data_IF_310782884906
#
_entry.id   IF_310782884906
#
_cell.length_a   1.000
_cell.length_b   1.000
_cell.length_c   1.000
_cell.angle_alpha   90.00
_cell.angle_beta   90.00
_cell.angle_gamma   90.00
#
_symmetry.space_group_name_H-M   'P 1'
#
loop_
_entity.id
_entity.type
_entity.pdbx_description
1 polymer ?
#
# COMPACT_ATOMS: atom_id res chain seq x y z
N UNK A 1 12.02 -28.75 31.33
CA UNK A 1 11.66 -28.79 29.72
C UNK A 1 10.93 -27.22 29.27
N UNK A 2 11.70 -26.33 29.11
CA UNK A 2 11.22 -25.20 28.39
C UNK A 2 10.16 -25.13 27.19
N UNK A 3 8.86 -25.54 27.38
CA UNK A 3 8.49 -25.72 25.69
C UNK A 3 8.99 -24.55 24.97
N UNK A 4 9.61 -24.66 23.50
CA UNK A 4 9.57 -23.25 22.92
C UNK A 4 8.87 -22.69 22.33
N UNK A 5 8.38 -21.56 22.87
CA UNK A 5 7.69 -20.63 22.72
C UNK A 5 8.22 -20.32 21.48
N UNK A 6 7.22 -20.68 20.38
CA UNK A 6 7.30 -19.76 19.10
C UNK A 6 6.41 -19.53 19.00
N UNK A 7 6.90 -17.55 18.20
CA UNK A 7 6.07 -16.86 18.23
C UNK A 7 4.30 -17.00 16.93
N UNK A 8 3.87 -16.67 17.48
CA UNK A 8 2.21 -16.69 17.05
C UNK A 8 2.42 -15.90 15.89
N UNK A 9 1.94 -16.54 14.41
CA UNK A 9 1.96 -15.86 13.22
C UNK A 9 0.71 -15.11 12.61
N UNK A 10 1.27 -13.74 12.73
CA UNK A 10 0.37 -12.59 11.96
C UNK A 10 0.21 -13.44 10.46
N UNK A 11 -0.78 -13.87 10.07
CA UNK A 11 -0.77 -14.08 8.45
C UNK A 11 -1.70 -13.23 7.75
N UNK A 12 -0.95 -12.03 7.44
CA UNK A 12 -0.93 -10.73 6.64
C UNK A 12 -1.80 -11.19 5.44
N UNK A 13 -1.83 -12.66 4.81
CA UNK A 13 -2.36 -12.88 3.45
C UNK A 13 -3.85 -13.36 3.88
N UNK A 14 -4.00 -14.15 5.17
CA UNK A 14 -5.58 -14.46 5.59
C UNK A 14 -6.28 -13.17 5.68
N UNK A 15 -5.59 -12.11 6.63
CA UNK A 15 -6.38 -10.96 7.25
C UNK A 15 -6.62 -10.25 6.09
N UNK A 16 -5.81 -10.10 5.12
CA UNK A 16 -6.17 -9.42 3.89
C UNK A 16 -7.54 -9.85 2.59
N UNK A 17 -7.00 -10.94 3.03
CA UNK A 17 -8.29 -12.01 2.31
C UNK A 17 -9.60 -11.74 2.95
N UNK A 18 -9.39 -11.97 4.27
CA UNK A 18 -10.98 -11.19 5.05
C UNK A 18 -11.59 -9.65 4.60
N UNK A 19 -10.57 -9.06 4.72
CA UNK A 19 -11.03 -7.51 4.44
C UNK A 19 -11.33 -7.76 3.04
N UNK A 20 -10.73 -8.13 1.81
CA UNK A 20 -11.54 -8.04 0.29
C UNK A 20 -12.73 -8.40 0.63
N UNK A 21 -12.73 -9.57 1.25
CA UNK A 21 -13.99 -10.37 0.81
C UNK A 21 -15.21 -8.96 1.89
N UNK A 22 -15.21 -8.66 3.23
CA UNK A 22 -16.23 -7.72 3.58
C UNK A 22 -16.03 -6.46 2.34
N UNK A 23 -14.90 -6.08 1.76
CA UNK A 23 -15.21 -4.90 1.48
C UNK A 23 -16.09 -5.21 -0.08
N UNK A 24 -15.76 -6.64 -0.86
CA UNK A 24 -16.42 -6.78 -2.13
C UNK A 24 -18.18 -7.16 -1.50
N UNK A 25 -18.52 -7.45 -0.54
CA UNK A 25 -20.14 -7.97 0.09
C UNK A 25 -20.47 -5.96 0.21
N UNK A 26 -19.42 -5.12 0.98
CA UNK A 26 -19.68 -3.67 0.89
C UNK A 26 -19.84 -3.03 -0.45
N UNK A 27 -19.04 -3.11 -1.40
CA UNK A 27 -19.32 -2.75 -2.92
C UNK A 27 -20.53 -3.61 -3.60
N UNK A 28 -20.69 -4.55 -3.63
CA UNK A 28 -22.19 -5.31 -3.93
C UNK A 28 -23.35 -4.74 -3.33
N UNK A 29 -23.41 -4.59 -2.04
CA UNK A 29 -24.47 -3.50 -1.37
C UNK A 29 -24.69 -2.20 -2.06
N UNK A 30 -23.63 -1.28 -1.88
CA UNK A 30 -23.83 -0.04 -2.87
C UNK A 30 -24.45 -0.03 -3.94
N UNK A 31 -23.81 -0.93 -4.98
CA UNK A 31 -23.89 -1.30 -6.34
C UNK A 31 -25.71 -1.36 -6.47
N UNK A 32 -26.45 -2.26 -5.21
CA UNK A 32 -27.50 -2.77 -5.41
C UNK A 32 -28.91 -1.63 -4.96
N UNK A 33 -27.86 -0.98 -4.43
CA UNK A 33 -28.66 0.36 -3.35
C UNK A 33 -29.01 1.01 -4.36
N UNK A 34 -27.32 1.57 -4.76
CA UNK A 34 -27.23 3.06 -5.35
C UNK A 34 -27.08 3.41 -6.87
N UNK A 35 -26.95 2.03 -7.35
CA UNK A 35 -26.55 1.97 -8.71
C UNK A 35 -25.27 2.32 -9.10
N UNK A 36 -23.99 2.09 -8.09
CA UNK A 36 -23.31 3.27 -8.27
C UNK A 36 -21.80 2.08 -7.35
N UNK A 37 -20.84 2.38 -7.71
CA UNK A 37 -19.57 1.37 -7.24
C UNK A 37 -18.13 2.39 -7.03
N UNK A 38 -17.30 2.38 -6.25
CA UNK A 38 -16.12 3.08 -5.92
C UNK A 38 -15.39 2.98 -7.26
N UNK A 39 -14.87 4.28 -7.63
CA UNK A 39 -13.79 4.40 -8.43
C UNK A 39 -12.56 4.89 -7.76
N UNK A 40 -11.09 4.38 -8.82
CA UNK A 40 -9.93 4.08 -8.26
C UNK A 40 -9.02 4.59 -9.09
N UNK A 41 -8.46 5.72 -9.27
CA UNK A 41 -7.55 5.70 -10.06
C UNK A 41 -6.03 5.26 -9.94
N UNK A 42 -5.32 4.68 -10.68
CA UNK A 42 -3.78 4.14 -10.53
C UNK A 42 -3.04 4.56 -11.90
N UNK A 43 -2.07 6.24 -11.13
CA UNK A 43 -1.30 6.30 -12.19
C UNK A 43 -0.30 5.99 -11.88
N UNK A 44 0.73 5.72 -13.09
CA UNK A 44 1.81 4.93 -13.05
C UNK A 44 2.70 6.11 -14.08
N UNK A 45 4.32 6.60 -14.35
CA UNK A 45 4.90 7.02 -14.82
C UNK A 45 6.16 6.07 -15.13
N UNK A 46 6.55 5.79 -16.37
CA UNK A 46 7.35 4.99 -16.76
C UNK A 46 7.19 3.55 -16.85
N UNK A 47 8.28 3.29 -17.00
CA UNK A 47 8.13 1.36 -17.02
C UNK A 47 8.91 0.49 -16.06
N UNK A 48 9.07 1.00 -14.43
CA UNK A 48 10.03 -0.09 -13.86
C UNK A 48 9.25 -0.90 -13.63
N UNK A 49 9.65 -2.21 -13.37
CA UNK A 49 9.46 -3.90 -13.34
C UNK A 49 8.71 -3.83 -12.06
N UNK A 50 9.39 -3.06 -10.57
CA UNK A 50 8.60 -3.26 -9.41
C UNK A 50 7.59 -2.17 -9.54
N UNK A 51 7.53 -0.94 -9.79
CA UNK A 51 6.22 -0.75 -10.09
C UNK A 51 4.94 -0.78 -10.53
N UNK A 52 5.61 -1.91 -11.93
CA UNK A 52 4.40 -2.17 -12.86
C UNK A 52 4.24 -3.95 -11.98
N UNK A 53 4.49 -4.27 -11.07
CA UNK A 53 4.14 -5.23 -10.08
C UNK A 53 3.32 -4.89 -9.72
N UNK A 54 3.68 -3.77 -8.38
CA UNK A 54 2.52 -3.16 -7.43
C UNK A 54 1.48 -2.92 -8.08
N UNK A 55 1.50 -2.17 -9.42
CA UNK A 55 0.28 -1.79 -10.03
C UNK A 55 -0.67 -2.55 -10.55
N UNK A 56 -0.16 -4.06 -11.38
CA UNK A 56 -0.68 -5.01 -11.41
C UNK A 56 -1.66 -5.47 -10.30
N UNK A 57 -0.82 -5.87 -9.13
CA UNK A 57 -1.73 -6.33 -8.00
C UNK A 57 -2.74 -5.36 -7.28
N UNK A 58 -2.21 -4.02 -7.28
CA UNK A 58 -3.30 -3.37 -7.17
C UNK A 58 -5.19 -3.33 -8.24
N UNK A 59 -5.10 -3.46 -9.25
CA UNK A 59 -5.44 -3.24 -10.24
C UNK A 59 -6.33 -4.62 -10.51
N UNK A 60 -5.62 -5.84 -10.23
CA UNK A 60 -6.69 -7.26 -10.38
C UNK A 60 -7.53 -7.01 -8.90
N UNK A 61 -6.36 -6.86 -7.44
CA UNK A 61 -6.89 -6.78 -5.67
C UNK A 61 -8.78 -5.80 -6.26
N UNK A 62 -8.82 -4.40 -7.48
CA UNK A 62 -10.01 -3.77 -7.54
C UNK A 62 -10.91 -4.48 -8.07
N UNK A 63 -10.32 -5.29 -9.48
CA UNK A 63 -11.47 -6.46 -10.09
C UNK A 63 -12.28 -7.30 -9.27
N UNK A 64 -11.64 -8.11 -8.39
CA UNK A 64 -11.51 -8.80 -7.42
C UNK A 64 -13.13 -8.66 -6.44
N UNK A 65 -12.88 -7.16 -5.82
CA UNK A 65 -13.55 -6.58 -4.74
C UNK A 65 -14.80 -5.85 -6.09
N UNK A 66 -14.45 -5.63 -7.10
CA UNK A 66 -15.84 -4.65 -7.62
C UNK A 66 -15.67 -3.29 -8.16
N UNK A 67 -14.40 -3.26 -7.16
CA UNK A 67 -13.94 -1.73 -7.35
C UNK A 67 -13.51 -1.29 -9.15
N UNK A 68 -14.29 0.17 -10.14
CA UNK A 68 -13.95 0.24 -11.14
C UNK A 68 -12.12 1.03 -10.71
N UNK A 69 -11.59 0.02 -11.76
CA UNK A 69 -10.10 0.75 -11.40
C UNK A 69 -9.78 1.52 -13.29
N UNK A 70 -9.58 3.02 -13.02
CA UNK A 70 -8.93 3.92 -13.82
C UNK A 70 -7.50 3.90 -13.72
N UNK A 71 -7.30 3.38 -14.75
CA UNK A 71 -5.59 2.95 -15.16
C UNK A 71 -5.01 3.95 -16.24
N UNK A 72 -4.22 4.99 -15.50
CA UNK A 72 -3.39 6.08 -16.05
C UNK A 72 -1.90 5.43 -16.34
N UNK A 73 -1.65 5.10 -17.42
CA UNK A 73 0.21 4.75 -17.63
C UNK A 73 0.52 6.00 -18.54
N UNK A 74 1.47 6.55 -18.00
CA UNK A 74 2.13 7.98 -18.42
C UNK A 74 3.63 7.33 -18.78
N UNK A 75 4.26 8.18 -19.81
CA UNK A 75 5.81 7.36 -20.77
C UNK A 75 6.57 8.46 -19.19
N UNK A 76 7.60 7.46 -19.25
CA UNK A 76 8.92 8.65 -18.19
C UNK A 76 9.09 9.84 -18.73
N UNK A 77 9.14 10.23 -19.70
CA UNK A 77 9.72 11.60 -20.02
C UNK A 77 8.45 12.37 -20.01
N UNK A 78 7.05 12.31 -19.79
CA UNK A 78 6.03 12.90 -19.32
C UNK A 78 6.48 14.27 -18.54
N UNK A 79 6.31 15.24 -18.65
CA UNK A 79 6.39 16.93 -17.95
C UNK A 79 5.55 16.76 -16.54
N UNK A 80 6.02 17.58 -16.01
CA UNK A 80 5.42 17.84 -14.33
C UNK A 80 3.89 18.24 -14.29
N UNK A 81 4.23 19.40 -15.71
CA UNK A 81 2.91 20.28 -15.32
C UNK A 81 1.62 19.34 -16.41
N UNK A 82 2.12 18.37 -17.39
CA UNK A 82 1.01 17.34 -18.17
C UNK A 82 0.54 16.10 -16.96
N UNK A 83 1.45 15.78 -15.98
CA UNK A 83 1.11 14.95 -14.84
C UNK A 83 0.30 15.75 -13.68
N UNK A 84 0.76 17.12 -13.86
CA UNK A 84 -0.70 17.53 -13.17
C UNK A 84 -1.81 17.95 -13.40
N UNK A 85 -2.10 18.02 -14.34
CA UNK A 85 -3.23 18.77 -15.50
C UNK A 85 -3.78 16.77 -15.68
N UNK A 86 -3.16 16.00 -15.69
CA UNK A 86 -3.66 15.00 -15.32
C UNK A 86 -4.26 14.47 -14.07
N UNK A 87 -3.54 14.63 -12.97
CA UNK A 87 -4.39 14.48 -11.91
C UNK A 87 -5.44 15.60 -11.47
N UNK A 88 -5.74 16.80 -11.83
CA UNK A 88 -6.99 17.48 -12.51
C UNK A 88 -7.75 16.96 -12.70
N UNK A 89 -7.32 16.46 -13.77
CA UNK A 89 -8.95 15.52 -14.79
C UNK A 89 -9.06 14.41 -14.42
N UNK A 90 -8.45 13.76 -13.35
CA UNK A 90 -8.89 12.80 -12.25
C UNK A 90 -9.72 13.25 -11.03
N UNK A 91 -9.29 14.52 -10.43
CA UNK A 91 -10.00 14.88 -9.42
C UNK A 91 -11.60 15.73 -9.95
N UNK A 92 -11.59 16.30 -11.15
CA UNK A 92 -12.21 16.87 -11.59
C UNK A 92 -13.92 15.73 -11.86
N UNK A 93 -13.27 14.13 -12.02
CA UNK A 93 -13.98 13.32 -12.53
C UNK A 93 -15.14 12.54 -11.31
N UNK A 94 -16.07 12.53 -11.69
CA UNK A 94 -17.53 12.27 -10.07
C UNK A 94 -17.48 10.81 -10.37
N UNK A 95 -17.28 10.06 -11.30
CA UNK A 95 -16.83 8.70 -10.53
C UNK A 95 -16.00 8.13 -10.25
N UNK A 96 -14.68 8.84 -10.17
CA UNK A 96 -13.66 8.43 -9.50
C UNK A 96 -13.95 8.99 -8.00
N UNK A 97 -13.19 8.56 -6.92
CA UNK A 97 -13.36 8.46 -5.47
C UNK A 97 -11.79 8.44 -4.86
N UNK A 98 -10.89 7.57 -5.01
CA UNK A 98 -9.49 7.86 -4.70
C UNK A 98 -8.77 7.83 -6.24
N UNK A 99 -7.36 8.28 -5.88
CA UNK A 99 -6.26 8.72 -6.62
C UNK A 99 -5.28 8.48 -5.84
N UNK A 100 -4.40 6.96 -6.54
CA UNK A 100 -3.23 6.93 -6.07
C UNK A 100 -2.17 7.27 -7.31
N UNK A 101 -0.96 7.98 -7.05
CA UNK A 101 -0.06 7.75 -7.72
C UNK A 101 1.09 7.12 -7.47
N UNK A 102 1.40 6.22 -8.28
CA UNK A 102 2.41 4.53 -8.01
C UNK A 102 3.84 5.66 -7.63
N UNK A 103 4.95 5.87 -6.94
CA UNK A 103 5.85 6.07 -6.40
C UNK A 103 6.96 4.62 -6.51
N UNK A 104 8.45 5.24 -6.76
CA UNK A 104 8.72 7.06 -6.88
C UNK A 104 8.44 7.57 -8.28
N UNK A 105 8.59 8.65 -8.55
CA UNK A 105 8.32 9.65 -9.87
C UNK A 105 9.68 9.31 -10.54
N UNK A 106 9.68 9.91 -11.65
CA UNK A 106 10.89 10.01 -12.39
C UNK A 106 11.31 11.37 -11.79
N UNK A 107 13.04 11.43 -11.70
CA UNK A 107 13.98 12.58 -11.38
C UNK A 107 13.92 13.77 -11.27
N UNK A 108 13.53 14.10 -12.95
CA UNK A 108 12.80 15.07 -13.12
C UNK A 108 11.09 15.82 -12.52
N UNK A 109 10.31 14.98 -12.12
CA UNK A 109 9.27 15.51 -11.23
C UNK A 109 9.35 15.72 -10.05
N UNK A 110 9.09 16.71 -9.49
CA UNK A 110 8.79 16.74 -8.06
C UNK A 110 7.28 16.35 -7.35
N UNK A 111 7.43 15.06 -6.64
CA UNK A 111 6.69 14.39 -5.96
C UNK A 111 5.73 15.07 -4.94
N UNK A 112 6.26 16.34 -4.56
CA UNK A 112 5.71 16.93 -3.81
C UNK A 112 4.48 17.56 -4.41
N UNK A 113 4.73 18.46 -5.29
CA UNK A 113 3.84 19.19 -5.83
C UNK A 113 2.53 18.28 -6.94
N UNK A 114 2.90 16.90 -6.67
CA UNK A 114 1.79 16.08 -8.32
C UNK A 114 1.09 15.85 -7.11
N UNK A 115 1.26 15.30 -5.69
CA UNK A 115 0.89 14.44 -4.46
C UNK A 115 -0.46 15.80 -3.77
N UNK A 116 0.37 17.00 -3.51
CA UNK A 116 -0.16 18.50 -3.09
C UNK A 116 -1.26 18.71 -4.49
N UNK A 117 -1.76 18.23 -5.52
CA UNK A 117 -2.30 18.50 -6.54
C UNK A 117 -3.60 17.39 -6.30
N UNK A 118 -3.67 16.55 -5.84
CA UNK A 118 -4.56 15.55 -4.98
C UNK A 118 -5.60 15.87 -4.38
N UNK A 119 -6.88 15.70 -4.58
CA UNK A 119 -8.30 16.42 -3.41
C UNK A 119 -8.02 15.51 -2.36
N UNK A 120 -8.12 16.15 -0.94
CA UNK A 120 -7.98 15.48 0.32
C UNK A 120 -9.03 14.49 0.25
N UNK A 121 -10.06 14.73 -0.41
CA UNK A 121 -10.93 13.73 -0.31
C UNK A 121 -10.91 12.55 -1.18
N UNK A 122 -9.68 12.59 -2.43
CA UNK A 122 -9.32 11.49 -3.28
C UNK A 122 -7.89 11.12 -3.04
N UNK A 123 -7.22 11.38 -1.54
CA UNK A 123 -6.32 11.03 -1.58
C UNK A 123 -6.32 9.49 -0.72
N UNK A 124 -6.19 8.49 -1.20
CA UNK A 124 -6.42 7.45 -0.71
C UNK A 124 -5.18 6.91 -0.11
N UNK A 125 -4.07 6.86 -0.04
CA UNK A 125 -2.81 7.26 0.33
C UNK A 125 -2.05 7.69 1.42
N UNK A 126 -2.93 8.95 1.85
CA UNK A 126 -2.55 9.61 3.05
C UNK A 126 -1.67 10.47 2.51
N UNK A 127 -1.04 10.57 1.22
CA UNK A 127 0.27 10.97 1.18
C UNK A 127 0.23 12.93 0.98
N UNK A 128 -1.26 13.58 1.03
CA UNK A 128 -1.62 14.84 0.72
C UNK A 128 -0.49 15.27 1.69
N UNK A 129 -0.02 16.89 1.96
CA UNK A 129 0.65 17.02 3.14
C UNK A 129 -0.38 17.36 4.25
N UNK A 130 -1.63 17.52 4.26
CA UNK A 130 -2.48 18.12 5.26
C UNK A 130 -2.66 16.79 5.81
N UNK A 131 -2.97 15.52 5.25
CA UNK A 131 -3.04 14.24 5.67
C UNK A 131 -1.83 13.93 6.30
N UNK A 132 -0.85 14.64 5.87
CA UNK A 132 0.52 13.56 6.78
C UNK A 132 0.44 14.57 7.66
N UNK A 133 0.36 16.01 7.60
CA UNK A 133 0.12 16.77 8.50
C UNK A 133 -0.73 16.60 10.15
N UNK A 134 -2.36 16.08 9.59
CA UNK A 134 -3.18 15.37 10.36
C UNK A 134 -2.87 13.74 10.81
N UNK A 135 -1.46 13.33 10.37
CA UNK A 135 -1.71 11.72 10.84
C UNK A 135 -0.33 12.40 11.77
N UNK A 136 1.04 13.22 11.47
CA UNK A 136 1.79 14.03 12.05
C UNK A 136 1.81 14.69 12.99
N UNK A 137 0.94 14.08 14.42
CA UNK A 137 1.05 14.87 15.55
C UNK A 137 2.55 14.38 16.08
N UNK A 138 3.10 14.04 15.59
CA UNK A 138 4.81 13.95 15.72
C UNK A 138 5.55 14.54 14.65
N UNK A 139 5.85 15.45 14.75
CA UNK A 139 6.92 16.77 14.41
C UNK A 139 8.73 16.81 14.25
N UNK A 140 8.78 15.56 13.75
CA UNK A 140 10.65 15.16 13.32
C UNK A 140 11.09 14.67 12.58
N UNK A 141 11.63 15.16 11.60
CA UNK A 141 12.41 14.30 10.64
C UNK A 141 13.41 13.46 11.01
N UNK A 142 13.80 12.38 10.91
CA UNK A 142 14.74 11.70 11.21
C UNK A 142 16.49 11.85 9.82
N UNK A 143 17.05 12.73 10.56
CA UNK A 143 18.25 13.32 9.97
C UNK A 143 19.30 12.49 9.24
N UNK A 144 18.80 10.98 9.62
CA UNK A 144 19.17 9.35 9.02
C UNK A 144 18.83 8.85 8.80
N UNK A 145 18.50 8.51 7.19
CA UNK A 145 17.86 6.99 6.92
C UNK A 145 18.44 6.01 7.60
N UNK A 146 17.62 4.90 8.50
CA UNK A 146 18.04 3.99 8.86
C UNK A 146 18.60 2.85 7.62
N UNK A 147 19.95 2.90 8.53
CA UNK A 147 21.04 1.91 7.43
C UNK A 147 20.32 0.51 8.00
N UNK A 148 19.39 -0.05 8.78
CA UNK A 148 18.91 -1.16 9.36
C UNK A 148 20.03 -2.11 9.21
N UNK A 149 21.16 -2.86 9.84
CA UNK A 149 21.34 -3.98 9.88
C UNK A 149 20.30 -4.83 10.45
N UNK A 150 19.79 -6.20 9.41
CA UNK A 150 19.08 -7.32 10.31
C UNK A 150 18.60 -7.49 11.48
N UNK A 151 17.18 -6.85 11.99
CA UNK A 151 17.00 -6.80 14.01
C UNK A 151 17.30 -8.13 14.04
N UNK A 152 18.15 -8.43 14.95
CA UNK A 152 18.27 -9.82 15.13
C UNK A 152 17.40 -10.44 16.23
N UNK A 153 17.51 -11.39 16.59
CA UNK A 153 16.13 -11.90 17.83
C UNK A 153 16.69 -11.68 19.07
N UNK A 154 17.96 -11.46 19.84
CA UNK A 154 18.53 -11.03 20.64
C UNK A 154 17.36 -9.65 21.11
N UNK A 155 17.91 -8.88 20.01
CA UNK A 155 17.12 -7.00 20.32
C UNK A 155 15.41 -7.36 20.76
N UNK A 156 14.94 -8.27 20.47
CA UNK A 156 13.41 -8.25 20.51
C UNK A 156 13.22 -8.51 22.19
N UNK A 157 12.65 -7.94 22.83
CA UNK A 157 11.60 -7.91 24.39
C UNK A 157 10.91 -9.22 23.86
N UNK A 158 11.44 -10.23 24.83
CA UNK A 158 10.19 -11.61 24.88
C UNK A 158 8.64 -11.30 25.21
N UNK A 159 8.13 -12.29 24.06
CA UNK A 159 6.40 -11.81 24.35
C UNK A 159 6.25 -10.61 23.16
N UNK A 160 7.15 -9.57 22.48
CA UNK A 160 6.76 -8.72 21.70
C UNK A 160 6.23 -9.11 20.62
N UNK A 161 5.15 -8.39 20.28
CA UNK A 161 4.48 -7.96 18.70
C UNK A 161 5.57 -7.75 17.96
N UNK A 162 6.12 -8.19 17.29
CA UNK A 162 7.20 -7.74 15.81
C UNK A 162 6.40 -7.56 14.53
N UNK A 163 6.24 -6.67 13.75
CA UNK A 163 5.63 -5.82 12.66
C UNK A 163 6.81 -5.66 11.84
N UNK A 164 7.58 -6.58 10.89
CA UNK A 164 8.25 -6.58 9.41
C UNK A 164 8.00 -5.86 8.83
N UNK A 165 7.47 -4.57 8.34
CA UNK A 165 7.18 -4.15 7.36
C UNK A 165 8.56 -3.69 5.79
N UNK A 166 9.72 -4.12 6.35
CA UNK A 166 10.56 -4.28 5.17
C UNK A 166 10.69 -5.40 3.60
N UNK A 167 10.65 -4.77 2.82
CA UNK A 167 10.83 -5.47 1.64
C UNK A 167 11.69 -5.42 0.50
N UNK A 168 13.12 -5.99 1.47
CA UNK A 168 14.02 -5.83 0.26
C UNK A 168 14.14 -7.05 -0.60
N UNK A 169 14.55 -6.59 -2.25
CA UNK A 169 15.02 -7.74 -2.82
C UNK A 169 16.53 -8.55 -2.38
N UNK A 170 16.41 -9.92 -2.28
CA UNK A 170 17.71 -10.15 -2.52
C UNK A 170 18.14 -11.31 -3.14
N UNK A 171 18.92 -11.35 -4.52
CA UNK A 171 19.58 -12.07 -5.33
C UNK A 171 19.24 -13.83 -5.00
N UNK A 172 18.36 -14.61 -5.59
CA UNK A 172 18.65 -15.90 -5.54
C UNK A 172 17.89 -16.43 -6.73
N UNK A 173 18.80 -17.40 -7.55
CA UNK A 173 18.95 -17.77 -8.93
C UNK A 173 17.57 -18.83 -8.79
N UNK A 174 17.60 -19.54 -7.77
CA UNK A 174 16.24 -20.72 -7.89
C UNK A 174 14.94 -19.46 -8.31
N UNK A 175 14.03 -18.76 -8.12
CA UNK A 175 13.17 -17.95 -7.97
C UNK A 175 13.72 -17.43 -9.88
N UNK A 176 11.81 -17.52 -10.12
CA UNK A 176 11.69 -16.95 -11.28
C UNK A 176 12.18 -16.06 -11.66
N UNK A 177 11.69 -14.54 -10.82
CA UNK A 177 11.95 -13.22 -10.49
C UNK A 177 13.44 -13.42 -10.53
N UNK A 178 14.25 -14.20 -9.77
CA UNK A 178 16.32 -13.67 -10.20
C UNK A 178 16.34 -13.27 -8.90
N UNK A 179 15.37 -12.95 -7.79
CA UNK A 179 15.42 -12.94 -5.99
C UNK A 179 14.30 -13.32 -5.16
N UNK A 180 14.79 -13.14 -4.31
CA UNK A 180 13.68 -12.79 -3.43
C UNK A 180 13.54 -12.31 -2.18
N UNK A 181 12.34 -11.69 -1.29
CA UNK A 181 11.85 -10.63 -0.93
C UNK A 181 12.31 -11.33 0.55
N UNK A 182 13.11 -10.25 1.78
CA UNK A 182 13.39 -10.63 3.13
C UNK A 182 13.04 -9.32 3.37
N UNK A 183 12.68 -9.42 4.76
CA UNK A 183 12.34 -8.07 5.97
C UNK A 183 13.52 -7.91 6.62
N UNK A 184 12.99 -7.06 7.56
CA UNK A 184 14.20 -6.27 8.03
C UNK A 184 14.44 -6.77 9.10
N UNK A 185 13.79 -7.73 10.08
CA UNK A 185 14.11 -8.83 10.67
C UNK A 185 14.84 -10.18 10.66
N UNK A 186 15.60 -10.65 11.31
CA UNK A 186 15.54 -12.09 11.29
C UNK A 186 14.45 -12.87 11.64
N UNK A 187 13.82 -13.16 10.89
CA UNK A 187 12.44 -13.91 11.08
C UNK A 187 13.24 -15.72 12.65
N UNK A 188 14.12 -16.27 11.95
CA UNK A 188 14.33 -17.15 12.24
C UNK A 188 14.47 -17.55 13.67
N UNK A 189 15.33 -15.83 14.15
CA UNK A 189 15.85 -15.66 15.28
C UNK A 189 14.46 -14.97 16.24
N UNK A 190 14.05 -14.34 15.67
CA UNK A 190 13.06 -13.32 16.43
C UNK A 190 11.69 -14.36 16.77
N UNK A 191 11.67 -14.70 15.63
CA UNK A 191 10.19 -15.82 16.10
C UNK A 191 10.39 -17.33 17.02
N UNK A 192 11.42 -17.11 17.52
CA UNK A 192 11.65 -17.75 18.97
C UNK A 192 11.51 -16.68 20.62
N UNK A 193 11.55 -15.79 19.80
CA UNK A 193 11.44 -14.53 21.18
C UNK A 193 10.03 -13.69 20.99
N UNK A 194 9.79 -13.29 19.80
CA UNK A 194 8.41 -13.01 20.16
C UNK A 194 7.23 -13.76 19.96
N UNK A 195 6.26 -13.19 21.01
CA UNK A 195 4.87 -13.54 21.20
C UNK A 195 4.16 -13.51 20.12
N UNK A 196 4.16 -12.84 18.74
CA UNK A 196 3.50 -12.45 17.61
C UNK A 196 4.70 -11.88 16.53
N UNK A 197 4.73 -12.75 15.19
CA UNK A 197 5.60 -11.90 14.50
C UNK A 197 4.76 -12.36 12.99
N UNK A 198 4.88 -10.94 12.28
CA UNK A 198 4.82 -11.00 10.59
C UNK A 198 6.00 -11.58 9.70
N UNK A 199 5.58 -12.17 8.64
CA UNK A 199 6.49 -12.84 7.81
C UNK A 199 6.79 -11.75 6.45
N UNK A 200 7.80 -11.81 5.87
CA UNK A 200 8.52 -11.50 4.86
C UNK A 200 8.25 -12.55 3.78
N UNK A 201 7.75 -12.27 2.70
CA UNK A 201 6.87 -12.24 2.41
C UNK A 201 5.27 -12.56 3.07
N UNK A 202 4.43 -11.67 2.94
CA UNK A 202 3.51 -12.04 3.49
C UNK A 202 2.58 -11.87 4.86
N UNK A 203 3.17 -11.18 5.11
CA UNK A 203 3.02 -9.60 6.71
C UNK A 203 2.33 -8.77 5.94
N UNK A 204 2.88 -7.67 6.06
CA UNK A 204 2.80 -6.21 5.88
C UNK A 204 1.87 -5.99 4.55
N UNK A 205 2.56 -6.44 3.23
CA UNK A 205 2.43 -6.03 2.08
C UNK A 205 0.95 -6.36 1.50
N UNK A 206 -0.07 -7.57 2.19
CA UNK A 206 -1.03 -7.73 1.32
C UNK A 206 -2.19 -7.40 2.30
N UNK A 207 -1.93 -6.04 3.26
CA UNK A 207 -2.89 -5.71 4.30
C UNK A 207 -2.48 -4.18 3.56
N UNK A 208 -1.39 -3.59 2.98
CA UNK A 208 -1.58 -2.36 2.27
C UNK A 208 -2.15 -2.16 1.36
N UNK A 209 -2.50 -3.10 0.01
CA UNK A 209 -3.57 -3.30 -1.25
C UNK A 209 -4.83 -3.10 -0.35
N UNK A 210 -5.01 -4.36 0.57
CA UNK A 210 -6.51 -4.47 1.15
C UNK A 210 -6.73 -3.20 1.85
N UNK A 211 -5.85 -1.96 2.28
CA UNK A 211 -5.92 -0.85 3.61
C UNK A 211 -6.49 0.03 2.02
N UNK A 212 -5.75 -0.03 0.83
CA UNK A 212 -6.21 0.88 -0.54
C UNK A 212 -7.20 0.65 -0.47
N UNK A 213 -7.98 -0.31 -0.78
CA UNK A 213 -9.12 -0.41 -1.35
C UNK A 213 -10.48 -0.63 0.07
N UNK A 214 -9.62 -0.47 1.01
CA UNK A 214 -10.63 0.07 2.26
C UNK A 214 -11.04 1.42 2.13
N UNK A 215 -9.52 2.16 1.87
CA UNK A 215 -9.83 3.84 1.49
C UNK A 215 -11.05 4.44 0.37
N UNK A 216 -10.63 3.79 -0.50
CA UNK A 216 -11.40 4.08 -1.82
C UNK A 216 -12.68 3.49 -1.59
N UNK A 217 -13.49 2.69 -1.04
CA UNK A 217 -14.94 2.13 -0.51
C UNK A 217 -15.43 3.54 0.54
N UNK A 218 -14.76 3.38 1.22
CA UNK A 218 -14.75 4.70 2.37
C UNK A 218 -15.34 6.19 1.92
N UNK A 219 -13.93 6.42 0.94
CA UNK A 219 -14.07 7.65 0.12
C UNK A 219 -15.42 7.71 -0.63
N UNK A 220 -15.97 6.51 -1.51
CA UNK A 220 -16.79 6.11 -2.17
C UNK A 220 -18.57 6.45 -1.47
N UNK A 221 -18.32 5.80 -0.58
CA UNK A 221 -19.15 5.90 0.93
C UNK A 221 -19.86 7.43 1.62
N UNK A 222 -18.49 8.24 1.55
CA UNK A 222 -18.72 9.75 1.22
C UNK A 222 -19.77 10.20 0.65
N UNK A 223 -19.46 10.09 -0.65
CA UNK A 223 -20.04 10.58 -1.73
C UNK A 223 -21.42 10.09 -2.25
N UNK A 224 -21.46 8.48 -2.33
CA UNK A 224 -22.86 8.02 -2.89
C UNK A 224 -24.05 8.03 -1.69
N UNK A 225 -23.13 8.23 -0.24
CA UNK A 225 -24.51 7.74 0.84
C UNK A 225 -24.92 8.94 1.78
N UNK A 226 -24.61 10.26 0.86
CA UNK A 226 -25.11 11.40 1.28
C UNK A 226 -26.44 11.32 0.18
#
# INVERSE_FOLDING_TARGET
>A
MSSEQKAKLIDGKAIAQTIRSEIADEVRLLSRKYGKVPGLAVVIVGNRKDSQSYVGMKRKACAEVGIKSFDVDLPEQVSEDELVAKVHELNANPELHGILVQLPLPKHINEERVLGAISIEKDVDGFHPLNIGRLAMKGREPLFQPCTPKIKGDWIKPGAAVIDVGTNAVDDPSKKSGYRLVGDVDFKEASKVAGWITPVPGGVGPMTVAMLLRNALDSAKRVIEQ
#
